data_IF_681221975223
#
_entry.id   IF_681221975223
#
_cell.length_a   1.000
_cell.length_b   1.000
_cell.length_c   1.000
_cell.angle_alpha   90.00
_cell.angle_beta   90.00
_cell.angle_gamma   90.00
#
_symmetry.space_group_name_H-M   'P 1'
#
loop_
_entity.id
_entity.type
_entity.pdbx_description
1 polymer ?
#
# COMPACT_ATOMS: atom_id res chain seq x y z
N UNK A 1 -22.20 4.52 16.96
CA UNK A 1 -21.68 6.29 16.98
C UNK A 1 -21.82 6.35 15.06
N UNK A 2 -22.58 7.53 14.64
CA UNK A 2 -22.72 7.45 13.30
C UNK A 2 -21.11 8.05 13.02
N UNK A 3 -21.17 7.50 11.63
CA UNK A 3 -19.71 7.76 11.00
C UNK A 3 -19.76 8.96 10.12
N UNK A 4 -18.21 9.86 10.33
CA UNK A 4 -18.70 11.22 9.32
C UNK A 4 -17.71 11.11 8.52
N UNK A 5 -17.96 10.93 7.41
CA UNK A 5 -17.13 10.56 6.34
C UNK A 5 -16.07 12.14 6.21
N UNK A 6 -14.59 11.62 6.04
CA UNK A 6 -14.20 13.37 5.77
C UNK A 6 -14.29 14.00 4.67
N UNK A 7 -14.37 15.20 4.96
CA UNK A 7 -14.94 15.65 3.25
C UNK A 7 -13.17 16.03 3.14
N UNK A 8 -12.31 16.20 3.99
CA UNK A 8 -11.00 17.22 3.59
C UNK A 8 -9.77 16.16 4.03
N UNK A 9 -8.76 16.44 3.51
CA UNK A 9 -7.46 15.50 3.53
C UNK A 9 -6.54 16.17 3.24
N UNK A 10 -5.21 16.58 3.76
CA UNK A 10 -4.11 17.47 3.27
C UNK A 10 -3.38 15.86 2.65
N UNK A 11 -2.83 15.62 1.38
CA UNK A 11 -1.79 15.13 0.82
C UNK A 11 -0.36 15.25 0.95
N UNK A 12 0.69 14.87 1.34
CA UNK A 12 2.27 15.34 1.24
C UNK A 12 3.34 14.75 0.66
N UNK A 13 3.65 15.14 -0.09
CA UNK A 13 5.23 14.15 -0.63
C UNK A 13 6.30 13.97 0.23
N UNK A 14 6.67 12.99 0.62
CA UNK A 14 8.21 13.22 0.63
C UNK A 14 9.00 12.89 0.15
N UNK A 15 10.24 13.65 0.06
CA UNK A 15 11.79 13.26 -1.05
C UNK A 15 12.58 13.36 0.03
N UNK A 16 13.81 14.67 -0.02
CA UNK A 16 14.53 15.30 0.73
C UNK A 16 14.07 16.07 2.27
N UNK A 17 12.74 16.46 1.94
CA UNK A 17 11.64 17.15 2.93
C UNK A 17 10.58 16.66 2.95
N UNK A 18 9.86 17.31 3.87
CA UNK A 18 8.05 16.53 3.61
C UNK A 18 7.54 17.72 3.19
N UNK A 19 7.09 17.77 2.04
CA UNK A 19 6.08 18.64 1.25
C UNK A 19 4.91 18.82 1.46
N UNK A 20 3.83 19.83 1.41
CA UNK A 20 2.12 20.27 1.75
C UNK A 20 2.55 20.34 0.02
N UNK A 21 1.77 18.62 -0.80
CA UNK A 21 1.34 18.51 -1.77
C UNK A 21 0.26 19.41 -2.11
N UNK A 22 -0.63 19.35 -1.37
CA UNK A 22 -1.94 19.95 -1.72
C UNK A 22 -3.34 19.07 -0.88
N UNK A 23 -4.53 19.38 -1.19
CA UNK A 23 -5.38 18.73 -0.66
C UNK A 23 -6.74 17.99 -1.32
N UNK A 24 -7.17 17.30 -1.10
CA UNK A 24 -8.34 16.46 -1.24
C UNK A 24 -9.47 16.47 -0.57
N UNK A 25 -10.46 17.42 -1.57
CA UNK A 25 -11.78 17.55 -1.20
C UNK A 25 -13.11 16.79 -1.75
N UNK A 26 -13.82 16.32 -0.83
CA UNK A 26 -14.96 15.54 -1.47
C UNK A 26 -16.37 16.19 -1.33
N UNK A 27 -16.52 16.76 -2.69
CA UNK A 27 -18.03 17.99 -2.76
C UNK A 27 -18.96 17.53 -4.23
N UNK A 28 -20.00 17.43 -3.47
CA UNK A 28 -21.20 17.02 -4.86
C UNK A 28 -21.06 15.67 -5.38
N UNK A 29 -20.64 14.87 -4.46
CA UNK A 29 -20.00 13.77 -5.26
C UNK A 29 -18.83 13.37 -6.54
N UNK A 30 -18.15 14.23 -6.27
CA UNK A 30 -16.52 14.61 -6.84
C UNK A 30 -15.58 14.63 -6.17
N UNK A 31 -14.71 14.23 -5.92
CA UNK A 31 -13.85 14.46 -5.52
C UNK A 31 -12.16 15.40 -6.16
N UNK A 32 -12.35 16.09 -5.92
CA UNK A 32 -11.24 17.49 -6.10
C UNK A 32 -9.71 17.08 -5.39
N UNK A 33 -8.87 17.52 -6.26
CA UNK A 33 -7.58 17.90 -6.25
C UNK A 33 -6.71 19.20 -5.64
N UNK A 34 -6.29 20.03 -5.04
CA UNK A 34 -6.17 21.14 -5.35
C UNK A 34 -4.53 21.19 -4.71
N UNK A 35 -3.51 21.59 -5.30
CA UNK A 35 -1.93 21.93 -5.34
C UNK A 35 -1.86 22.97 -4.48
N UNK A 36 -0.98 22.91 -3.69
CA UNK A 36 -0.44 24.09 -3.02
C UNK A 36 -0.01 24.93 -3.61
N UNK A 37 0.13 26.25 -3.25
CA UNK A 37 1.08 26.90 -4.21
C UNK A 37 2.57 26.44 -4.06
N UNK A 38 2.84 26.18 -2.99
CA UNK A 38 3.78 25.89 -2.22
C UNK A 38 5.15 24.54 -3.06
N UNK A 39 4.16 23.96 -3.36
CA UNK A 39 4.05 22.56 -4.19
C UNK A 39 4.39 22.76 -5.75
N UNK A 40 3.95 23.87 -6.86
CA UNK A 40 3.60 24.29 -7.72
C UNK A 40 5.37 24.66 -7.48
N UNK A 41 5.41 25.66 -7.23
CA UNK A 41 6.95 26.15 -7.11
C UNK A 41 7.95 25.00 -7.48
N UNK A 42 7.80 24.04 -6.92
CA UNK A 42 9.14 22.82 -6.78
C UNK A 42 8.91 22.64 -7.88
N UNK A 43 8.28 22.55 -8.73
CA UNK A 43 7.89 21.84 -10.48
C UNK A 43 8.14 19.84 -10.25
N UNK A 44 7.79 19.65 -9.40
CA UNK A 44 7.79 18.02 -9.16
C UNK A 44 6.51 17.52 -9.98
N UNK A 45 6.54 17.03 -10.92
CA UNK A 45 5.28 16.35 -11.82
C UNK A 45 5.14 14.83 -11.40
N UNK A 46 5.02 14.80 -10.12
CA UNK A 46 4.49 13.54 -9.70
C UNK A 46 2.96 12.78 -10.85
N UNK A 47 2.35 13.37 -11.69
CA UNK A 47 0.90 12.52 -12.28
C UNK A 47 1.00 13.23 -13.80
N UNK A 48 2.28 14.03 -14.54
CA UNK A 48 2.34 14.71 -15.59
C UNK A 48 0.58 14.48 -16.38
N UNK A 49 0.33 13.15 -16.69
CA UNK A 49 -0.74 12.80 -17.74
C UNK A 49 -2.17 13.06 -17.67
N UNK A 50 -2.37 13.10 -15.90
CA UNK A 50 -3.49 13.08 -15.61
C UNK A 50 -4.12 13.81 -14.42
N UNK A 51 -2.51 14.43 -13.74
CA UNK A 51 -2.63 15.92 -12.65
C UNK A 51 -1.10 16.29 -13.09
N UNK A 52 -1.37 16.68 -14.03
CA UNK A 52 -0.34 18.30 -14.21
C UNK A 52 -0.35 19.22 -13.36
N UNK A 53 0.97 19.58 -12.73
CA UNK A 53 0.45 20.85 -12.07
C UNK A 53 -0.06 22.16 -12.55
N UNK A 54 -0.88 22.51 -11.71
CA UNK A 54 -1.68 23.54 -12.06
C UNK A 54 -2.39 24.64 -10.89
N UNK A 55 -2.40 25.30 -10.79
CA UNK A 55 -3.38 26.20 -9.93
C UNK A 55 -4.94 26.04 -10.18
N UNK A 56 -6.01 26.11 -9.37
CA UNK A 56 -6.85 25.36 -8.93
C UNK A 56 -7.18 24.21 -8.62
N UNK A 57 -8.48 23.62 -8.06
CA UNK A 57 -8.73 22.41 -7.48
C UNK A 57 -9.64 22.28 -9.22
N UNK A 58 -9.07 20.00 -9.08
CA UNK A 58 -9.10 19.73 -10.50
C UNK A 58 -10.09 18.72 -10.10
N UNK A 59 -10.89 18.01 -11.01
CA UNK A 59 -11.65 16.55 -10.51
C UNK A 59 -11.07 15.21 -11.59
N UNK A 60 -10.76 14.05 -10.76
CA UNK A 60 -10.62 13.13 -11.91
C UNK A 60 -11.64 13.10 -13.13
N UNK A 61 -11.11 13.33 -14.47
CA UNK A 61 -12.14 12.57 -15.59
C UNK A 61 -12.71 11.48 -15.77
N UNK A 62 -12.48 11.13 -14.75
CA UNK A 62 -13.20 9.34 -14.96
C UNK A 62 -13.80 8.95 -13.57
N UNK A 63 -14.61 7.95 -13.86
CA UNK A 63 -15.10 7.03 -12.82
C UNK A 63 -14.39 5.48 -12.05
N UNK A 64 -13.42 5.53 -12.64
CA UNK A 64 -12.49 4.77 -12.17
C UNK A 64 -11.55 5.36 -10.84
N UNK A 65 -11.00 4.80 -10.03
CA UNK A 65 -10.66 4.52 -8.97
C UNK A 65 -11.87 5.21 -7.99
N UNK A 66 -12.98 5.04 -7.54
CA UNK A 66 -14.49 5.90 -7.19
C UNK A 66 -13.99 7.43 -7.18
N UNK A 67 -13.39 7.91 -8.55
CA UNK A 67 -13.50 9.56 -8.54
C UNK A 67 -12.20 10.36 -8.07
N UNK A 68 -10.94 9.03 -7.52
CA UNK A 68 -9.99 9.29 -7.22
C UNK A 68 -8.67 9.61 -8.66
N UNK A 69 -7.61 10.90 -8.48
CA UNK A 69 -6.63 10.51 -9.31
C UNK A 69 -6.21 9.54 -9.23
N UNK A 70 -5.38 8.61 -10.12
CA UNK A 70 -4.12 7.64 -9.78
C UNK A 70 -3.31 7.73 -9.32
N UNK A 71 -2.58 8.94 -9.31
CA UNK A 71 -1.45 8.68 -8.07
C UNK A 71 -2.41 8.38 -6.86
N UNK A 72 -2.91 8.61 -6.21
CA UNK A 72 -3.87 9.03 -4.93
C UNK A 72 -4.66 7.33 -4.95
N UNK A 73 -4.90 6.97 -6.12
CA UNK A 73 -5.61 5.43 -5.64
C UNK A 73 -4.30 3.97 -5.88
N UNK A 74 -3.42 4.65 -6.30
CA UNK A 74 -1.94 3.77 -6.28
C UNK A 74 -1.42 3.32 -4.42
N UNK A 75 -2.21 4.98 -3.35
CA UNK A 75 -1.91 4.42 -2.30
C UNK A 75 -2.80 3.44 -1.44
N UNK A 76 -4.14 3.26 -2.21
CA UNK A 76 -5.01 2.37 -1.59
C UNK A 76 -4.74 0.99 -1.50
N UNK A 77 -4.79 0.33 -0.07
CA UNK A 77 -4.58 -1.09 -0.24
C UNK A 77 -5.91 -1.64 -1.07
N UNK A 78 -5.64 -3.13 -1.68
CA UNK A 78 -6.83 -3.69 -2.59
C UNK A 78 -7.48 -5.00 -1.85
N UNK A 79 -7.91 -6.13 -2.63
CA UNK A 79 -8.21 -7.01 -2.13
C UNK A 79 -7.71 -7.33 -0.52
N UNK A 80 -6.80 -7.64 -0.07
CA UNK A 80 -6.83 -8.36 1.26
C UNK A 80 -6.49 -7.35 2.32
N UNK A 81 -5.75 -6.03 1.88
CA UNK A 81 -5.92 -4.86 3.02
C UNK A 81 -7.25 -4.18 3.07
N UNK A 82 -7.50 -3.98 1.86
CA UNK A 82 -9.25 -3.25 1.84
C UNK A 82 -10.26 -4.09 2.82
N UNK A 83 -10.43 -5.75 2.68
CA UNK A 83 -10.80 -6.65 3.60
C UNK A 83 -10.53 -6.80 4.71
N UNK A 84 -9.09 -6.27 5.39
CA UNK A 84 -9.32 -6.15 6.48
C UNK A 84 -9.19 -4.72 7.58
N UNK A 85 -9.41 -3.47 6.46
CA UNK A 85 -9.98 -2.65 6.96
C UNK A 85 -11.56 -2.48 7.24
N UNK A 86 -12.02 -2.88 6.03
CA UNK A 86 -13.59 -3.08 5.95
C UNK A 86 -14.20 -4.28 7.01
N UNK A 87 -13.32 -5.21 7.70
CA UNK A 87 -13.83 -5.71 8.78
C UNK A 87 -13.51 -4.68 10.01
N UNK A 88 -12.23 -4.22 10.11
CA UNK A 88 -11.97 -3.48 11.39
C UNK A 88 -12.97 -2.93 11.71
N UNK A 89 -13.67 -1.83 10.73
CA UNK A 89 -14.43 -0.78 10.75
C UNK A 89 -16.12 -1.25 11.17
N UNK A 90 -16.01 -2.58 10.88
CA UNK A 90 -17.60 -3.14 11.09
C UNK A 90 -17.52 -3.40 12.03
N UNK A 91 -16.46 -3.70 13.08
CA UNK A 91 -16.55 -3.90 14.59
C UNK A 91 -16.96 -2.17 15.27
N UNK A 92 -16.84 -1.17 14.51
CA UNK A 92 -17.29 -0.39 15.76
C UNK A 92 -18.49 0.34 15.26
N UNK A 93 -19.26 -0.78 14.80
CA UNK A 93 -20.76 -0.21 13.65
C UNK A 93 -20.41 0.60 12.58
N UNK A 94 -19.90 0.39 11.55
CA UNK A 94 -19.80 0.77 10.68
C UNK A 94 -20.03 0.24 9.16
N UNK A 95 -20.55 0.28 8.60
CA UNK A 95 -21.00 -0.28 7.35
C UNK A 95 -19.76 -0.07 6.38
N UNK A 96 -19.53 -0.94 5.61
CA UNK A 96 -18.46 -0.99 4.61
C UNK A 96 -18.14 0.10 3.62
N UNK A 97 -19.82 0.29 2.71
CA UNK A 97 -20.31 1.01 2.05
C UNK A 97 -20.43 2.42 2.27
N UNK A 98 -20.10 2.79 3.77
CA UNK A 98 -19.91 4.40 3.92
C UNK A 98 -18.44 4.86 4.06
N UNK A 99 -17.39 4.08 4.09
CA UNK A 99 -16.29 4.65 3.87
C UNK A 99 -16.04 4.92 2.27
N UNK A 100 -16.01 6.08 2.10
CA UNK A 100 -15.47 7.09 1.51
C UNK A 100 -13.75 6.88 0.77
N UNK A 101 -13.26 7.12 -0.41
CA UNK A 101 -11.64 7.07 -0.78
C UNK A 101 -11.00 8.06 -0.04
N UNK A 102 -11.84 8.77 0.95
CA UNK A 102 -10.69 9.89 1.70
C UNK A 102 -11.04 8.93 3.00
N UNK A 103 -11.94 8.43 2.98
CA UNK A 103 -11.52 7.51 4.48
C UNK A 103 -10.32 6.19 4.83
N UNK A 104 -10.22 6.08 3.82
CA UNK A 104 -9.95 5.19 3.29
C UNK A 104 -8.20 5.24 3.27
N UNK A 105 -8.17 6.25 2.72
CA UNK A 105 -6.31 7.31 2.64
C UNK A 105 -6.30 8.01 3.80
N UNK A 106 -6.93 8.42 5.09
CA UNK A 106 -7.17 8.67 6.32
C UNK A 106 -6.43 7.70 6.57
N UNK A 107 -6.85 6.39 6.71
CA UNK A 107 -6.70 5.30 7.43
C UNK A 107 -5.29 4.53 6.62
N UNK A 108 -5.05 4.96 5.99
CA UNK A 108 -3.53 4.37 5.22
C UNK A 108 -2.32 5.63 6.02
N UNK A 109 -2.73 6.51 5.76
CA UNK A 109 -2.02 7.90 6.66
C UNK A 109 -0.39 7.86 5.84
N UNK A 110 0.38 7.31 7.06
CA UNK A 110 1.82 7.34 6.62
C UNK A 110 2.05 6.20 5.85
N UNK A 111 1.56 5.36 6.16
CA UNK A 111 1.94 4.04 5.54
C UNK A 111 1.68 3.40 4.01
N UNK A 112 1.40 4.51 3.48
CA UNK A 112 0.91 4.35 1.71
C UNK A 112 2.37 3.89 1.28
N UNK A 113 1.96 3.20 0.28
CA UNK A 113 3.08 2.69 -0.90
C UNK A 113 3.93 4.04 -1.83
N UNK A 114 4.69 4.28 -1.85
CA UNK A 114 5.65 5.38 -2.53
C UNK A 114 5.98 6.56 -1.41
N UNK A 115 5.79 7.60 -2.09
CA UNK A 115 6.01 8.60 -1.10
C UNK A 115 5.37 9.90 -0.70
N UNK A 116 3.76 9.45 -0.72
CA UNK A 116 2.77 10.22 -0.29
C UNK A 116 2.30 9.33 0.94
N UNK A 117 1.95 10.73 2.03
CA UNK A 117 1.25 10.29 3.12
C UNK A 117 -0.01 11.18 3.36
N UNK A 118 -1.21 10.67 4.44
CA UNK A 118 -2.46 11.55 3.93
C UNK A 118 -2.90 12.27 5.32
N UNK A 119 -3.65 13.19 5.01
CA UNK A 119 -4.06 13.62 7.27
C UNK A 119 -5.31 14.47 6.81
N UNK A 120 -6.05 14.33 7.94
CA UNK A 120 -5.86 13.68 9.60
C UNK A 120 -5.46 11.78 9.05
N UNK A 121 -4.58 11.48 10.13
CA UNK A 121 -4.26 10.27 10.03
C UNK A 121 -5.22 9.22 10.90
N UNK A 122 -5.93 7.96 10.60
CA UNK A 122 -6.43 7.55 11.33
C UNK A 122 -6.12 5.98 11.13
N UNK A 123 -5.04 6.19 11.15
CA UNK A 123 -4.23 4.93 11.58
C UNK A 123 -3.98 4.94 12.79
N UNK A 124 -4.06 3.70 13.52
CA UNK A 124 -3.66 3.17 15.23
C UNK A 124 -2.23 3.37 14.98
N UNK A 125 -1.06 3.89 15.84
CA UNK A 125 0.25 3.80 15.60
C UNK A 125 0.69 2.33 16.02
N UNK A 126 1.25 1.74 15.26
CA UNK A 126 1.40 0.12 15.37
C UNK A 126 2.65 -0.02 16.44
N UNK A 127 1.51 -1.28 17.62
CA UNK A 127 2.72 -1.08 18.48
C UNK A 127 3.96 -2.53 17.60
N UNK A 128 5.22 -1.51 18.63
CA UNK A 128 6.52 -2.48 18.15
C UNK A 128 6.46 -3.85 18.19
N UNK A 129 6.83 -4.75 17.44
CA UNK A 129 7.10 -5.77 17.61
C UNK A 129 8.24 -6.15 16.55
N UNK A 130 9.67 -6.61 17.48
CA UNK A 130 10.57 -6.64 17.35
C UNK A 130 11.06 -7.91 16.40
N UNK A 131 10.07 -9.32 16.40
CA UNK A 131 10.15 -10.27 16.36
C UNK A 131 9.15 -11.06 15.82
N UNK A 132 8.89 -10.79 14.71
CA UNK A 132 7.52 -11.25 13.76
C UNK A 132 7.74 -13.00 13.57
N UNK A 133 6.81 -13.73 14.00
CA UNK A 133 7.02 -14.80 13.52
C UNK A 133 6.03 -15.21 12.11
N UNK A 134 6.69 -16.05 10.97
CA UNK A 134 6.13 -15.69 10.08
C UNK A 134 5.27 -17.20 10.40
N UNK A 135 5.36 -18.04 10.85
CA UNK A 135 4.84 -19.31 11.21
C UNK A 135 3.53 -19.03 11.39
N UNK A 136 3.19 -18.06 12.71
CA UNK A 136 1.86 -17.42 13.50
C UNK A 136 1.41 -16.32 12.88
N UNK A 137 1.96 -15.57 11.87
CA UNK A 137 1.28 -14.58 10.91
C UNK A 137 0.88 -15.15 10.02
N UNK A 138 1.24 -16.40 9.26
CA UNK A 138 -0.09 -17.24 8.56
C UNK A 138 -0.76 -18.02 8.86
N UNK A 139 -0.99 -18.41 10.37
CA UNK A 139 -2.13 -19.10 11.03
C UNK A 139 -3.17 -17.72 11.36
N UNK A 140 -2.74 -16.51 11.73
CA UNK A 140 -3.42 -15.53 12.35
C UNK A 140 -3.87 -15.31 10.65
N UNK A 141 -3.70 -15.28 9.63
CA UNK A 141 -3.95 -14.60 8.31
C UNK A 141 -5.48 -15.83 8.10
N UNK A 142 -5.06 -16.85 7.48
CA UNK A 142 -5.76 -17.85 7.24
C UNK A 142 -6.95 -18.06 8.54
N UNK A 143 -6.74 -17.96 9.64
CA UNK A 143 -8.13 -17.87 10.35
C UNK A 143 -8.74 -16.36 9.89
N UNK A 144 -8.15 -15.22 9.84
CA UNK A 144 -9.09 -14.10 9.22
C UNK A 144 -9.54 -14.55 7.92
N UNK A 145 -9.36 -15.51 7.12
CA UNK A 145 -9.60 -15.18 5.44
C UNK A 145 -11.03 -16.70 5.72
N UNK A 146 -10.88 -17.45 6.94
CA UNK A 146 -11.93 -18.36 7.14
C UNK A 146 -13.37 -17.91 7.99
N UNK A 147 -13.02 -16.52 8.20
CA UNK A 147 -14.10 -15.55 9.33
C UNK A 147 -13.78 -15.50 10.63
N UNK A 148 -12.88 -15.79 10.93
CA UNK A 148 -12.48 -16.13 12.48
C UNK A 148 -11.34 -15.06 12.94
N UNK A 149 -10.26 -15.31 13.85
CA UNK A 149 -9.17 -15.04 14.33
C UNK A 149 -9.46 -12.90 14.85
N UNK A 150 -10.41 -12.55 14.85
CA UNK A 150 -10.73 -11.65 15.41
C UNK A 150 -9.64 -10.50 15.96
N UNK A 151 -8.81 -11.01 16.80
CA UNK A 151 -8.17 -10.45 17.92
C UNK A 151 -7.01 -10.25 17.41
N UNK A 152 -6.06 -10.86 16.08
CA UNK A 152 -5.33 -10.52 15.43
C UNK A 152 -5.37 -10.10 14.17
N UNK A 153 -6.77 -9.44 13.91
CA UNK A 153 -6.82 -8.43 13.04
C UNK A 153 -6.59 -6.87 12.88
N UNK A 154 -6.05 -6.39 14.43
CA UNK A 154 -5.48 -4.50 14.24
C UNK A 154 -4.24 -4.68 13.95
N UNK A 155 -2.93 -5.86 14.37
CA UNK A 155 -1.68 -6.49 13.89
C UNK A 155 -1.74 -6.79 12.42
N UNK A 156 -2.45 -7.30 12.11
CA UNK A 156 -2.49 -8.02 10.49
C UNK A 156 -3.00 -6.59 9.35
N UNK A 157 -3.68 -5.57 9.62
CA UNK A 157 -3.98 -4.76 9.02
C UNK A 157 -2.76 -3.42 9.56
N UNK A 158 -2.14 -4.09 10.26
CA UNK A 158 -1.16 -2.79 10.48
C UNK A 158 -0.02 -3.14 9.92
N UNK A 159 0.25 -4.62 9.69
CA UNK A 159 1.10 -5.35 9.10
C UNK A 159 1.23 -4.84 7.52
N UNK A 160 0.00 -5.31 6.76
CA UNK A 160 -0.75 -5.42 5.86
C UNK A 160 -0.33 -3.99 5.17
N UNK A 161 -0.18 -2.95 5.99
CA UNK A 161 -0.08 -1.66 5.28
C UNK A 161 -1.10 -1.17 3.95
N UNK A 162 -0.55 -0.33 3.38
CA UNK A 162 -1.37 0.11 2.26
C UNK A 162 -1.18 -0.69 0.84
N UNK A 163 -0.45 -1.72 0.95
CA UNK A 163 0.36 -2.65 -0.14
C UNK A 163 -1.08 -3.10 -1.10
N UNK A 164 -0.64 -3.03 -2.52
CA UNK A 164 -2.35 -3.12 -3.38
C UNK A 164 -1.68 -4.32 -3.86
N UNK A 165 -3.20 -5.17 -4.20
CA UNK A 165 -2.97 -6.61 -4.63
C UNK A 165 -4.03 -7.42 -3.70
N UNK A 166 -4.15 -9.09 -4.36
CA UNK A 166 -6.15 -9.31 -3.50
C UNK A 166 -5.05 -10.75 -2.20
N UNK A 167 -3.90 -11.11 -2.74
CA UNK A 167 -3.15 -12.29 -1.57
C UNK A 167 -2.53 -11.45 -0.74
N UNK A 168 -2.87 -12.87 0.59
CA UNK A 168 -2.05 -11.59 1.97
C UNK A 168 -1.21 -12.10 1.95
N UNK A 169 -0.60 -10.44 2.36
CA UNK A 169 0.96 -10.28 2.34
C UNK A 169 1.16 -8.74 3.67
N UNK A 170 2.46 -8.83 3.99
CA UNK A 170 2.95 -8.13 4.66
C UNK A 170 4.12 -6.93 4.76
N UNK A 171 4.11 -5.92 5.04
CA UNK A 171 5.54 -5.11 4.88
C UNK A 171 6.02 -5.29 5.75
N UNK A 172 7.27 -5.18 6.43
CA UNK A 172 7.84 -5.28 7.42
C UNK A 172 9.55 -4.76 7.49
N UNK A 173 10.14 -4.59 8.32
CA UNK A 173 11.99 -4.42 8.36
C UNK A 173 12.81 -5.88 8.45
N UNK A 174 13.36 -6.27 7.83
CA UNK A 174 14.13 -6.86 7.55
C UNK A 174 15.88 -6.97 7.84
N UNK A 175 16.44 -7.48 8.86
CA UNK A 175 17.73 -7.56 9.24
C UNK A 175 18.46 -8.29 8.24
N UNK A 176 19.78 -7.68 7.81
CA UNK A 176 20.54 -7.94 6.94
C UNK A 176 20.92 -9.27 6.24
N UNK A 177 20.94 -10.38 7.46
CA UNK A 177 20.93 -11.36 7.44
C UNK A 177 19.45 -12.20 7.13
N UNK A 178 18.99 -11.41 7.25
CA UNK A 178 17.28 -12.24 6.67
C UNK A 178 16.94 -13.02 7.60
N UNK A 179 17.57 -12.65 9.23
CA UNK A 179 17.02 -13.84 9.95
C UNK A 179 15.80 -12.62 11.36
N UNK A 180 15.83 -11.79 11.49
CA UNK A 180 14.98 -10.95 11.82
C UNK A 180 14.02 -9.95 11.55
N UNK A 181 12.98 -10.42 11.67
CA UNK A 181 11.66 -9.55 10.85
C UNK A 181 11.03 -8.76 12.04
N UNK A 182 10.37 -7.31 12.20
CA UNK A 182 10.16 -6.52 12.86
C UNK A 182 9.35 -5.84 12.00
N UNK A 183 8.44 -5.23 12.54
CA UNK A 183 6.65 -4.29 11.82
C UNK A 183 7.82 -3.19 11.55
N UNK A 184 6.48 -2.55 10.94
CA UNK A 184 6.66 -1.11 10.59
C UNK A 184 6.79 -0.19 11.43
N UNK A 185 8.29 0.68 11.45
CA UNK A 185 8.34 1.65 12.50
C UNK A 185 9.00 2.78 12.71
N UNK A 186 8.90 3.94 13.36
CA UNK A 186 9.75 4.92 13.58
C UNK A 186 11.17 4.71 13.15
N UNK A 187 11.47 4.29 14.05
CA UNK A 187 13.03 3.72 14.02
C UNK A 187 13.18 3.02 13.30
N UNK A 188 14.79 3.23 12.72
CA UNK A 188 15.37 2.61 11.44
C UNK A 188 16.39 1.90 11.77
N UNK A 189 16.79 0.69 12.58
CA UNK A 189 17.99 0.33 12.91
C UNK A 189 18.57 -0.11 11.71
N UNK A 190 19.87 0.01 12.12
CA UNK A 190 20.99 0.18 10.87
C UNK A 190 20.94 -1.08 10.26
N UNK A 191 21.21 -0.98 9.15
CA UNK A 191 20.99 -1.94 7.73
C UNK A 191 19.52 -2.64 7.69
N UNK A 192 18.80 -2.74 8.29
CA UNK A 192 17.57 -3.34 8.27
C UNK A 192 16.90 -2.39 7.10
N UNK A 193 15.96 -2.98 5.82
CA UNK A 193 15.58 -3.38 4.60
C UNK A 193 13.92 -3.04 4.99
N UNK A 194 13.35 -2.37 4.39
CA UNK A 194 11.97 -2.36 4.03
C UNK A 194 11.69 -3.55 2.97
N UNK A 195 11.24 -4.77 3.50
CA UNK A 195 10.62 -5.91 3.02
C UNK A 195 8.81 -5.80 2.60
N UNK A 196 8.27 -6.66 1.67
CA UNK A 196 7.00 -6.81 0.66
C UNK A 196 6.85 -8.60 1.34
N UNK A 197 6.23 -9.45 1.94
CA UNK A 197 6.44 -10.48 2.32
C UNK A 197 5.17 -11.65 2.01
N UNK A 198 4.83 -12.02 1.13
CA UNK A 198 3.66 -12.70 0.17
C UNK A 198 3.45 -14.00 1.09
N UNK A 199 2.24 -14.24 1.64
CA UNK A 199 1.84 -15.21 2.21
C UNK A 199 0.86 -16.24 1.00
N UNK A 200 0.41 -17.67 1.33
CA UNK A 200 -0.46 -18.24 0.53
C UNK A 200 -1.88 -17.45 0.73
N UNK A 201 -2.47 -18.18 -0.32
CA UNK A 201 -4.02 -17.53 0.09
C UNK A 201 -4.48 -19.22 0.24
N UNK A 202 -6.15 -18.82 0.89
CA UNK A 202 -6.71 -20.82 1.04
C UNK A 202 -6.90 -21.20 -0.39
N UNK A 203 -6.60 -20.30 -1.66
CA UNK A 203 -6.61 -21.12 -3.02
C UNK A 203 -5.35 -21.60 -4.10
N UNK A 204 -4.19 -20.74 -3.10
CA UNK A 204 -3.15 -21.53 -3.48
C UNK A 204 -1.86 -22.41 -3.71
N UNK A 205 -1.06 -23.09 -4.24
CA UNK A 205 -1.22 -24.50 -3.53
C UNK A 205 0.50 -23.82 -2.59
N UNK A 206 0.70 -25.07 -2.01
CA UNK A 206 1.59 -24.89 -0.45
C UNK A 206 2.99 -24.11 -1.25
N UNK A 207 3.42 -24.48 -2.81
CA UNK A 207 4.84 -24.66 -3.05
C UNK A 207 4.42 -22.87 -4.13
N UNK A 208 3.27 -22.46 -3.82
CA UNK A 208 3.14 -20.83 -4.18
C UNK A 208 4.12 -19.87 -3.89
N UNK A 209 4.51 -19.71 -2.55
CA UNK A 209 6.29 -18.78 -2.39
C UNK A 209 7.28 -19.41 -2.85
N UNK A 210 7.22 -20.67 -2.85
CA UNK A 210 8.53 -21.26 -3.93
C UNK A 210 8.85 -20.73 -5.36
N UNK A 211 7.50 -21.28 -6.15
CA UNK A 211 6.84 -20.93 -7.24
C UNK A 211 7.23 -18.94 -7.81
N UNK A 212 6.87 -18.54 -6.96
CA UNK A 212 6.78 -17.29 -6.94
C UNK A 212 8.32 -16.36 -6.85
N UNK A 213 9.44 -17.14 -5.77
CA UNK A 213 11.19 -17.19 -6.06
C UNK A 213 11.80 -17.51 -7.18
N UNK A 214 11.17 -19.02 -7.35
CA UNK A 214 11.79 -19.64 -8.59
C UNK A 214 11.52 -18.43 -9.75
N UNK A 215 10.84 -17.89 -10.02
CA UNK A 215 10.36 -17.13 -11.29
C UNK A 215 11.00 -15.86 -10.98
N UNK A 216 11.27 -15.23 -9.89
CA UNK A 216 11.94 -14.22 -9.59
C UNK A 216 13.96 -14.09 -9.78
N UNK A 217 14.10 -15.55 -9.27
CA UNK A 217 15.36 -15.71 -9.60
C UNK A 217 16.00 -15.80 -11.28
N UNK A 218 14.91 -16.48 -12.40
CA UNK A 218 14.69 -16.87 -13.55
C UNK A 218 14.41 -15.43 -13.79
N UNK A 219 13.77 -14.59 -13.54
CA UNK A 219 13.76 -12.97 -14.25
C UNK A 219 14.81 -11.95 -14.09
N UNK A 220 15.87 -12.44 -12.87
CA UNK A 220 17.30 -11.72 -12.88
C UNK A 220 18.27 -12.38 -13.66
N UNK A 221 18.76 -13.85 -14.16
CA UNK A 221 19.44 -14.37 -15.23
C UNK A 221 19.06 -14.22 -16.24
N UNK A 222 17.64 -13.96 -16.80
CA UNK A 222 17.31 -13.46 -17.86
C UNK A 222 17.69 -11.61 -17.88
N UNK A 223 18.42 -11.03 -17.13
CA UNK A 223 18.91 -9.78 -17.58
C UNK A 223 17.47 -8.79 -16.82
N UNK A 224 16.15 -9.04 -16.39
CA UNK A 224 15.52 -8.08 -15.77
C UNK A 224 15.90 -7.39 -14.78
N UNK A 225 15.89 -6.28 -14.65
CA UNK A 225 15.97 -5.21 -13.56
C UNK A 225 14.95 -5.66 -12.63
N UNK A 226 15.21 -6.70 -11.41
CA UNK A 226 14.23 -6.63 -9.85
C UNK A 226 14.94 -6.24 -8.67
N UNK A 227 13.99 -5.96 -7.66
CA UNK A 227 14.61 -5.68 -6.40
C UNK A 227 15.52 -6.70 -5.66
N UNK A 228 15.87 -7.01 -4.48
CA UNK A 228 16.18 -8.20 -3.62
C UNK A 228 15.29 -9.17 -3.78
N UNK A 229 15.18 -10.53 -3.58
CA UNK A 229 14.18 -11.01 -3.25
C UNK A 229 14.64 -12.50 -2.29
N UNK A 230 14.03 -13.13 -1.25
CA UNK A 230 14.44 -14.24 -0.05
C UNK A 230 13.45 -14.92 -0.22
N UNK A 231 13.79 -16.31 0.03
CA UNK A 231 12.86 -17.29 0.09
C UNK A 231 12.91 -17.35 1.95
N UNK A 232 11.89 -17.18 2.33
CA UNK A 232 11.54 -17.22 3.77
C UNK A 232 11.10 -18.65 4.35
N UNK A 233 11.82 -19.31 4.80
CA UNK A 233 11.69 -20.99 5.19
C UNK A 233 11.60 -20.67 6.56
N UNK A 234 10.05 -21.24 7.45
CA UNK A 234 9.72 -21.58 8.37
C UNK A 234 9.30 -23.18 8.54
N UNK A 235 8.54 -23.41 9.69
CA UNK A 235 8.24 -25.44 10.01
C UNK A 235 7.32 -25.44 9.48
N UNK A 236 6.72 -24.64 8.81
CA UNK A 236 5.29 -24.62 8.05
C UNK A 236 4.91 -24.47 7.07
N UNK A 237 6.27 -23.57 6.25
CA UNK A 237 5.91 -22.85 4.72
C UNK A 237 6.95 -22.00 4.01
N UNK A 238 7.18 -21.67 3.20
CA UNK A 238 8.21 -20.77 2.34
C UNK A 238 7.52 -19.89 1.48
N UNK A 239 8.08 -18.73 2.28
CA UNK A 239 7.24 -17.51 2.00
C UNK A 239 8.07 -16.69 0.97
N UNK A 240 7.59 -15.77 -0.02
CA UNK A 240 8.09 -14.95 -1.27
C UNK A 240 8.21 -13.91 -0.07
N UNK A 241 9.53 -13.41 -0.02
CA UNK A 241 9.62 -12.06 -0.32
C UNK A 241 10.54 -10.90 -0.78
N UNK A 242 10.03 -10.17 -1.08
CA UNK A 242 11.19 -9.00 -2.32
C UNK A 242 11.12 -7.33 -1.54
N UNK A 243 12.17 -7.28 -1.55
CA UNK A 243 12.69 -5.83 -1.14
C UNK A 243 12.29 -4.63 -1.62
N UNK A 244 11.31 -3.95 -1.06
CA UNK A 244 11.29 -2.46 -1.22
C UNK A 244 11.38 -1.81 -2.19
N UNK A 245 11.36 -1.55 -3.22
CA UNK A 245 12.23 -0.64 -4.11
C UNK A 245 11.67 0.88 -3.85
N UNK A 246 10.82 1.28 -3.53
CA UNK A 246 10.21 2.49 -3.10
C UNK A 246 10.46 2.94 -1.70
N UNK A 247 11.59 2.40 -0.97
CA UNK A 247 12.40 2.37 0.09
C UNK A 247 13.83 2.52 0.08
N UNK A 248 14.21 3.14 0.84
CA UNK A 248 15.86 3.57 1.09
C UNK A 248 16.16 3.96 2.09
N UNK A 249 16.92 2.95 3.49
CA UNK A 249 17.77 3.73 4.40
C UNK A 249 16.55 4.39 4.87
N UNK A 250 15.13 4.35 4.78
CA UNK A 250 13.82 5.42 5.64
C UNK A 250 13.65 6.61 4.89
N UNK A 251 14.31 6.75 3.52
CA UNK A 251 13.69 7.94 2.62
C UNK A 251 12.59 6.88 1.74
N UNK A 252 11.29 7.34 1.65
CA UNK A 252 10.78 7.29 0.55
C UNK A 252 10.96 7.85 -0.77
N UNK A 253 10.53 6.98 -1.66
CA UNK A 253 10.93 7.10 -3.71
C UNK A 253 9.82 7.02 -3.76
N UNK A 254 9.64 7.67 -4.96
CA UNK A 254 8.02 7.72 -5.39
C UNK A 254 7.81 7.25 -6.38
N UNK A 255 6.16 6.48 -6.26
CA UNK A 255 5.91 5.43 -7.55
C UNK A 255 4.42 5.81 -7.80
N UNK A 256 4.33 5.51 -9.12
CA UNK A 256 3.04 5.64 -9.73
C UNK A 256 2.93 4.28 -10.77
N UNK A 257 1.94 3.72 -10.19
CA UNK A 257 1.47 2.46 -11.43
C UNK A 257 1.25 3.04 -12.67
N UNK A 258 1.42 2.05 -13.57
CA UNK A 258 0.28 2.41 -15.04
C UNK A 258 -0.28 2.47 -14.82
N UNK A 259 -1.17 1.86 -14.19
CA UNK A 259 -2.82 2.02 -14.36
C UNK A 259 -3.20 2.89 -13.84
N UNK A 260 -2.63 3.68 -12.31
CA UNK A 260 -2.72 5.21 -11.81
C UNK A 260 -2.08 6.09 -12.80
N UNK A 261 -0.95 5.82 -13.64
CA UNK A 261 -0.46 7.57 -14.01
C UNK A 261 -1.33 7.67 -15.75
N UNK A 262 -1.64 6.96 -16.39
CA UNK A 262 -3.26 6.53 -17.48
C UNK A 262 -4.58 6.67 -17.07
N UNK A 263 -4.78 6.50 -15.47
CA UNK A 263 -6.11 6.05 -15.44
C UNK A 263 -6.72 5.04 -16.51
N UNK A 264 -5.76 4.07 -16.39
CA UNK A 264 -6.63 2.56 -17.19
C UNK A 264 -6.89 1.64 -15.86
N UNK A 265 -8.39 0.99 -15.63
CA UNK A 265 -8.67 0.68 -14.47
C UNK A 265 -8.30 -1.01 -14.73
N UNK A 266 -7.69 -1.79 -13.83
CA UNK A 266 -7.12 -2.71 -13.95
C UNK A 266 -8.04 -3.56 -14.05
N UNK A 267 -9.11 -3.66 -13.48
CA UNK A 267 -10.50 -4.85 -13.67
C UNK A 267 -10.80 -4.95 -15.32
N UNK A 268 -10.74 -3.89 -15.84
CA UNK A 268 -11.03 -4.31 -17.60
C UNK A 268 -9.85 -4.16 -18.22
N UNK A 269 -9.96 -5.24 -19.31
CA UNK A 269 -9.08 -5.68 -20.49
C UNK A 269 -9.06 -4.02 -21.28
N UNK A 270 -7.64 -3.59 -20.59
CA UNK A 270 -7.26 -1.98 -21.58
C UNK A 270 -5.76 -2.40 -22.26
N UNK A 271 -5.27 -2.61 -21.71
CA UNK A 271 -3.83 -2.83 -22.15
C UNK A 271 -2.81 -4.25 -22.18
N UNK A 272 -2.54 -4.45 -22.74
CA UNK A 272 -1.42 -5.73 -22.17
C UNK A 272 0.18 -5.09 -22.54
N UNK A 273 1.10 -5.88 -21.73
CA UNK A 273 2.74 -5.66 -22.24
C UNK A 273 3.31 -5.62 -23.29
N UNK A 274 2.37 -6.21 -24.45
CA UNK A 274 2.99 -6.18 -25.72
C UNK A 274 2.20 -4.57 -26.56
N UNK A 275 1.64 -3.46 -25.64
CA UNK A 275 1.51 -2.33 -26.10
C UNK A 275 2.24 -0.90 -25.54
N UNK A 276 3.20 -1.77 -24.59
CA UNK A 276 3.93 -0.80 -23.43
C UNK A 276 5.88 -1.07 -23.52
N UNK A 277 5.87 -2.39 -24.33
CA UNK A 277 7.25 -2.55 -24.23
C UNK A 277 7.60 -2.76 -25.79
#
# INVERSE_FOLDING_TARGET
>A
MNHKPIQLLNVFYHADKKYHMGRLASRDRKIWFEYSPEFIATGFELSPFKLPLQPNAVSADTNAFDGLHGVFNDSLPDGWGRMLLDRQVAKYGIARHLLTPLDRLSHVGKYGMGALSYEPEYSEDAQLEENLDLTKLAEEMQQILEGEGDDALLKLKQLAGSSGGARPKITAKVSPDKKHIMSQTSSYPDGYEDWLIKFNSRFDDADSGKIEYAYSIIAKDSGINMPETYLFNTSTGSYFGVQRFDRDSGRRIHMHSLCGLIHSDYRFPSLDYSDLL
#
